data_IF_676753390763
#
_entry.id   IF_676753390763
#
_cell.length_a   1.000
_cell.length_b   1.000
_cell.length_c   1.000
_cell.angle_alpha   90.00
_cell.angle_beta   90.00
_cell.angle_gamma   90.00
#
_symmetry.space_group_name_H-M   'P 1'
#
loop_
_entity.id
_entity.type
_entity.pdbx_description
1 polymer ?
#
# COMPACT_ATOMS: atom_id res chain seq x y z
N UNK A 1 -6.92 40.61 -15.87
CA UNK A 1 -7.81 40.17 -15.24
C UNK A 1 -8.23 38.70 -16.19
N UNK A 2 -7.88 39.26 -17.35
CA UNK A 2 -7.81 38.33 -19.28
C UNK A 2 -7.10 36.87 -18.96
N UNK A 3 -5.83 37.24 -18.45
CA UNK A 3 -5.15 35.96 -18.21
C UNK A 3 -5.48 34.68 -17.12
N UNK A 4 -6.18 35.13 -16.14
CA UNK A 4 -6.43 33.82 -15.32
C UNK A 4 -8.33 33.16 -15.41
N UNK A 5 -8.83 34.20 -16.71
CA UNK A 5 -10.11 33.00 -17.51
C UNK A 5 -9.42 32.02 -18.58
N UNK A 6 -8.28 32.59 -19.07
CA UNK A 6 -7.98 31.45 -20.12
C UNK A 6 -7.24 30.25 -19.52
N UNK A 7 -6.81 30.00 -17.77
CA UNK A 7 -6.45 29.18 -17.62
C UNK A 7 -7.37 28.21 -16.95
N UNK A 8 -8.64 28.68 -16.51
CA UNK A 8 -10.24 28.17 -16.44
C UNK A 8 -11.08 27.52 -17.22
N UNK A 9 -10.47 27.84 -18.27
CA UNK A 9 -10.68 26.98 -19.60
C UNK A 9 -10.55 26.07 -20.40
N UNK A 10 -9.42 25.92 -19.65
CA UNK A 10 -8.12 24.65 -20.15
C UNK A 10 -8.71 23.80 -19.44
N UNK A 11 -8.73 23.70 -18.40
CA UNK A 11 -8.85 22.47 -17.09
C UNK A 11 -10.47 22.10 -17.16
N UNK A 12 -11.06 23.10 -17.80
CA UNK A 12 -13.08 22.14 -18.61
C UNK A 12 -12.61 21.37 -19.71
N UNK A 13 -11.40 21.25 -20.13
CA UNK A 13 -11.93 20.57 -21.32
C UNK A 13 -11.34 19.25 -21.75
N UNK A 14 -10.52 18.89 -20.52
CA UNK A 14 -10.20 17.48 -20.18
C UNK A 14 -11.24 16.47 -19.99
N UNK A 15 -12.37 17.05 -19.08
CA UNK A 15 -13.40 16.09 -18.77
C UNK A 15 -14.11 15.43 -19.85
N UNK A 16 -14.04 14.80 -20.70
CA UNK A 16 -15.46 13.70 -21.32
C UNK A 16 -14.08 12.88 -22.34
N UNK A 17 -14.01 12.07 -21.91
CA UNK A 17 -14.10 10.65 -22.88
C UNK A 17 -14.40 9.15 -22.25
N UNK A 18 -15.46 9.11 -22.07
CA UNK A 18 -16.13 7.22 -22.41
C UNK A 18 -15.95 6.22 -21.02
N UNK A 19 -16.93 6.12 -20.82
CA UNK A 19 -17.27 4.77 -20.10
C UNK A 19 -17.46 3.50 -22.00
N UNK A 20 -16.37 2.65 -21.33
CA UNK A 20 -16.66 1.53 -22.11
C UNK A 20 -16.64 0.08 -21.85
N UNK A 21 -17.69 -0.60 -20.76
CA UNK A 21 -17.70 -1.89 -20.86
C UNK A 21 -17.46 -2.75 -21.99
N UNK A 22 -16.45 -3.57 -22.05
CA UNK A 22 -15.97 -4.55 -23.79
C UNK A 22 -15.77 -5.73 -23.01
N UNK A 23 -16.80 -6.21 -22.72
CA UNK A 23 -16.60 -8.11 -22.41
C UNK A 23 -16.30 -8.60 -24.03
N UNK A 24 -14.38 -8.74 -23.62
CA UNK A 24 -14.24 -9.61 -24.44
C UNK A 24 -14.16 -10.98 -24.48
N UNK A 25 -14.18 -11.96 -25.31
CA UNK A 25 -14.56 -13.00 -25.60
C UNK A 25 -13.39 -13.99 -26.04
N UNK A 26 -12.74 -15.12 -25.14
CA UNK A 26 -11.53 -15.65 -25.28
C UNK A 26 -11.45 -16.33 -26.62
N UNK A 27 -10.31 -16.43 -27.36
CA UNK A 27 -10.02 -17.16 -28.47
C UNK A 27 -9.82 -18.44 -28.30
N UNK A 28 -10.81 -19.07 -29.47
CA UNK A 28 -10.07 -20.86 -29.38
C UNK A 28 -9.37 -20.92 -30.55
N UNK A 29 -8.37 -21.79 -29.33
CA UNK A 29 -7.14 -22.48 -29.97
C UNK A 29 -7.67 -23.25 -30.66
N UNK A 30 -6.85 -23.58 -31.97
CA UNK A 30 -7.57 -24.76 -33.25
C UNK A 30 -6.90 -26.36 -32.36
N UNK A 31 -8.26 -27.24 -32.30
CA UNK A 31 -7.81 -28.99 -32.18
C UNK A 31 -6.56 -29.50 -32.93
N UNK A 32 -5.38 -29.96 -32.57
CA UNK A 32 -4.67 -30.65 -33.01
C UNK A 32 -4.99 -32.24 -32.97
N UNK A 33 -5.12 -32.78 -34.42
CA UNK A 33 -5.63 -34.21 -34.35
C UNK A 33 -4.87 -35.41 -33.64
N UNK A 34 -5.10 -36.35 -32.95
CA UNK A 34 -4.65 -37.33 -32.74
C UNK A 34 -4.47 -38.60 -33.69
N UNK A 35 -3.06 -39.25 -33.92
CA UNK A 35 -2.87 -40.16 -34.51
C UNK A 35 -2.75 -41.32 -33.94
N UNK A 36 -3.39 -42.81 -34.21
CA UNK A 36 -4.02 -43.97 -33.20
C UNK A 36 -2.54 -44.70 -32.64
N UNK A 37 -2.66 -44.85 -31.65
CA UNK A 37 -2.21 -46.51 -30.84
C UNK A 37 -1.72 -47.87 -31.57
N UNK A 38 -1.37 -48.75 -31.22
CA UNK A 38 -0.76 -48.71 -29.59
C UNK A 38 1.21 -49.76 -29.80
N UNK A 39 1.26 -50.00 -28.34
CA UNK A 39 1.78 -50.87 -27.64
C UNK A 39 1.88 -51.08 -26.99
N UNK A 40 1.03 -51.91 -26.12
CA UNK A 40 1.67 -52.06 -24.26
C UNK A 40 2.67 -52.94 -24.04
N UNK A 41 3.45 -52.78 -23.21
CA UNK A 41 3.88 -54.14 -21.73
C UNK A 41 3.39 -54.00 -20.45
N UNK A 42 3.43 -54.88 -20.04
CA UNK A 42 2.59 -55.04 -18.59
C UNK A 42 3.82 -54.55 -17.71
N UNK A 43 2.88 -55.04 -16.41
CA UNK A 43 3.23 -53.54 -15.01
C UNK A 43 4.49 -54.00 -14.57
N UNK A 44 5.38 -53.10 -14.25
CA UNK A 44 6.05 -52.82 -12.80
C UNK A 44 5.50 -51.74 -11.82
N UNK A 45 5.91 -52.47 -10.98
CA UNK A 45 5.38 -52.35 -9.30
C UNK A 45 5.82 -50.45 -9.39
N UNK A 46 4.69 -49.80 -9.46
CA UNK A 46 5.21 -47.89 -8.97
C UNK A 46 5.36 -48.48 -7.81
N UNK A 47 6.09 -47.93 -6.75
CA UNK A 47 6.22 -47.47 -5.39
C UNK A 47 5.08 -46.23 -5.29
N UNK A 48 4.11 -45.83 -4.65
CA UNK A 48 2.93 -45.22 -4.18
C UNK A 48 3.93 -44.07 -4.17
N UNK A 49 3.35 -42.96 -4.98
CA UNK A 49 3.70 -41.22 -4.74
C UNK A 49 3.46 -40.64 -3.23
N UNK A 50 5.01 -40.49 -2.62
CA UNK A 50 4.78 -40.46 -1.30
C UNK A 50 4.15 -38.71 -1.34
N UNK A 51 3.54 -38.63 -0.72
CA UNK A 51 2.58 -37.56 -0.53
C UNK A 51 3.03 -36.64 -0.47
N UNK A 52 3.56 -35.43 -1.16
CA UNK A 52 3.70 -34.06 -0.99
C UNK A 52 3.00 -33.56 0.34
N UNK A 53 3.58 -32.66 1.42
CA UNK A 53 2.91 -32.30 2.71
C UNK A 53 1.79 -31.39 2.09
N UNK A 54 0.36 -31.78 2.86
CA UNK A 54 -0.35 -30.91 2.29
C UNK A 54 -0.27 -29.28 2.52
N UNK A 55 -0.09 -28.45 2.09
CA UNK A 55 0.25 -27.26 2.12
C UNK A 55 -0.59 -26.74 3.11
N UNK A 56 -0.52 -26.28 4.25
CA UNK A 56 -1.53 -25.69 4.88
C UNK A 56 -2.96 -24.83 4.03
N UNK A 57 -3.93 -25.06 4.41
CA UNK A 57 -5.10 -25.10 3.70
C UNK A 57 -5.22 -23.41 4.10
N UNK A 58 -4.69 -22.24 3.52
CA UNK A 58 -4.32 -20.80 4.07
C UNK A 58 -5.46 -20.48 3.49
N UNK A 59 -5.54 -20.26 4.73
CA UNK A 59 -7.18 -19.55 5.33
C UNK A 59 -7.44 -18.45 4.58
N UNK A 60 -8.15 -18.07 3.92
CA UNK A 60 -7.68 -16.81 2.87
C UNK A 60 -8.55 -15.53 4.40
N UNK A 61 -7.37 -14.90 4.05
CA UNK A 61 -7.91 -13.85 5.93
C UNK A 61 -8.90 -12.59 5.03
N UNK A 62 -9.94 -12.52 6.07
CA UNK A 62 -10.39 -11.63 5.57
C UNK A 62 -10.16 -10.40 5.59
N UNK A 63 -9.11 -10.17 5.82
CA UNK A 63 -7.82 -8.55 5.32
C UNK A 63 -7.13 -8.90 4.43
N UNK A 64 -6.32 -8.22 4.08
CA UNK A 64 -4.81 -8.28 3.35
C UNK A 64 -3.87 -8.41 4.24
N UNK A 65 -2.45 -8.33 3.94
CA UNK A 65 -1.42 -8.37 4.66
C UNK A 65 -1.19 -7.96 5.92
N UNK A 66 -1.92 -6.74 5.81
CA UNK A 66 -1.51 -5.58 6.77
C UNK A 66 -2.58 -6.18 8.28
N UNK A 67 -3.84 -6.73 7.55
CA UNK A 67 -5.11 -7.14 8.60
C UNK A 67 -5.72 -6.12 9.64
N UNK A 68 -4.58 -6.04 10.86
CA UNK A 68 -5.04 -4.94 11.97
C UNK A 68 -3.71 -4.23 12.43
N UNK A 69 -4.06 -2.82 12.54
CA UNK A 69 -2.95 -1.65 12.96
C UNK A 69 -2.38 -2.80 14.52
N UNK A 70 -3.31 -3.61 15.13
CA UNK A 70 -2.68 -3.98 16.72
C UNK A 70 -1.84 -5.14 16.23
N UNK A 71 -0.92 -5.85 17.62
CA UNK A 71 -0.48 -6.64 17.28
C UNK A 71 1.06 -6.24 16.65
N UNK A 72 1.49 -7.25 16.33
CA UNK A 72 3.62 -6.71 15.23
C UNK A 72 3.31 -7.12 14.10
N UNK A 73 3.50 -5.59 13.52
CA UNK A 73 3.70 -5.50 12.10
C UNK A 73 5.00 -5.58 11.97
N UNK A 74 5.26 -6.39 10.62
CA UNK A 74 6.39 -6.25 9.75
C UNK A 74 6.38 -5.01 8.76
N UNK A 75 7.53 -3.88 8.70
CA UNK A 75 7.19 -3.29 7.35
C UNK A 75 8.70 -3.49 6.80
N UNK A 76 8.59 -4.50 5.99
CA UNK A 76 9.45 -4.96 4.73
C UNK A 76 10.26 -3.63 3.98
N UNK A 77 11.33 -3.28 3.94
CA UNK A 77 12.08 -1.98 3.13
C UNK A 77 12.06 -2.50 1.85
N UNK A 78 12.02 -1.94 1.06
CA UNK A 78 12.56 -2.22 -0.32
C UNK A 78 12.78 -1.11 -1.41
N UNK A 79 14.13 -1.23 -1.30
CA UNK A 79 15.04 0.15 -2.40
C UNK A 79 14.86 -0.22 -3.50
N UNK A 80 13.65 0.65 -4.35
CA UNK A 80 13.49 -0.11 -6.04
C UNK A 80 14.16 0.75 -6.91
N UNK A 81 14.93 0.03 -7.73
CA UNK A 81 15.00 0.57 -9.02
C UNK A 81 13.93 0.12 -9.76
N UNK A 82 14.05 1.46 -10.83
CA UNK A 82 13.05 0.68 -11.87
C UNK A 82 13.48 1.62 -13.56
N UNK A 83 12.62 1.83 -14.34
CA UNK A 83 13.48 2.47 -15.51
C UNK A 83 13.56 4.60 -15.54
N UNK A 84 13.19 4.68 -14.32
CA UNK A 84 13.70 6.16 -14.33
C UNK A 84 14.17 6.51 -12.95
N UNK A 85 14.26 5.43 -12.17
CA UNK A 85 14.83 5.98 -10.89
C UNK A 85 15.56 4.82 -10.53
N UNK A 86 17.04 5.51 -9.72
CA UNK A 86 17.92 4.31 -9.42
C UNK A 86 18.09 4.75 -7.98
N UNK A 87 18.83 3.96 -7.20
CA UNK A 87 19.38 4.00 -5.87
C UNK A 87 21.01 3.22 -6.38
N UNK A 88 21.73 4.20 -5.61
CA UNK A 88 23.36 4.03 -5.09
C UNK A 88 23.85 4.19 -3.76
N UNK A 89 23.89 2.79 -3.43
CA UNK A 89 24.42 3.12 -1.72
C UNK A 89 25.33 3.53 -1.42
N UNK A 90 26.08 4.20 -1.77
CA UNK A 90 27.24 5.43 -1.65
C UNK A 90 27.03 6.84 -1.81
N UNK A 91 26.20 7.02 -3.07
CA UNK A 91 25.68 8.55 -2.96
C UNK A 91 24.60 8.82 -2.29
N UNK A 92 24.10 7.79 -2.04
CA UNK A 92 22.14 7.78 -1.76
C UNK A 92 22.63 7.36 -0.12
N UNK A 93 23.33 6.80 0.63
CA UNK A 93 23.08 7.16 1.63
C UNK A 93 22.54 7.61 2.68
N UNK A 94 22.79 9.09 2.53
CA UNK A 94 22.08 10.12 3.66
C UNK A 94 20.69 9.69 3.37
N UNK A 95 20.02 9.36 2.05
CA UNK A 95 18.91 9.24 2.13
C UNK A 95 18.12 8.05 2.38
N UNK A 96 18.77 6.90 2.30
CA UNK A 96 18.54 5.90 2.90
C UNK A 96 18.44 5.54 4.52
N UNK A 97 19.53 6.76 5.03
CA UNK A 97 19.41 6.74 6.50
C UNK A 97 18.31 7.72 6.93
N UNK A 98 17.55 8.72 6.38
CA UNK A 98 16.54 9.42 6.64
C UNK A 98 15.46 8.61 6.40
N UNK A 99 15.11 8.11 5.24
CA UNK A 99 14.29 6.96 5.36
C UNK A 99 13.72 5.85 6.81
N UNK A 100 15.14 5.44 6.89
CA UNK A 100 15.10 4.48 8.75
C UNK A 100 14.93 5.63 9.57
N UNK A 101 15.04 6.79 9.77
CA UNK A 101 14.64 8.11 10.59
C UNK A 101 13.02 8.27 10.27
N UNK A 102 12.63 8.37 9.77
CA UNK A 102 11.51 8.68 9.00
C UNK A 102 10.33 7.67 9.42
N UNK A 103 11.00 6.28 9.09
CA UNK A 103 10.29 5.08 9.58
C UNK A 103 9.87 5.02 10.95
N UNK A 104 11.08 5.44 11.87
CA UNK A 104 11.13 5.30 13.17
C UNK A 104 10.08 5.95 13.98
N UNK A 105 10.43 7.76 13.35
CA UNK A 105 9.19 8.88 13.44
C UNK A 105 7.86 8.32 13.72
N UNK A 106 7.40 7.77 12.16
CA UNK A 106 6.40 7.57 11.88
C UNK A 106 5.88 6.01 12.75
N UNK A 107 6.30 5.34 13.08
CA UNK A 107 6.02 3.99 14.10
C UNK A 107 5.98 3.95 15.28
N UNK A 108 6.59 5.21 15.75
CA UNK A 108 6.72 5.39 17.07
C UNK A 108 5.58 6.33 17.54
N UNK A 109 4.97 7.44 16.62
CA UNK A 109 3.78 8.32 16.43
C UNK A 109 2.25 7.15 16.33
N UNK A 110 2.72 6.33 15.75
CA UNK A 110 1.55 5.10 15.47
C UNK A 110 1.15 4.35 16.88
N UNK A 111 2.65 3.70 17.11
CA UNK A 111 2.53 3.38 18.43
C UNK A 111 1.83 3.74 19.34
N UNK A 112 2.18 5.30 19.77
CA UNK A 112 1.55 6.33 20.61
C UNK A 112 0.02 6.97 20.38
N UNK A 113 -0.13 6.60 19.18
CA UNK A 113 -1.50 7.31 18.70
C UNK A 113 -2.75 6.52 18.70
N UNK A 114 -2.45 4.82 19.33
CA UNK A 114 -3.35 4.18 19.15
C UNK A 114 -3.68 3.72 20.99
N UNK A 115 -2.70 4.01 21.72
CA UNK A 115 -2.85 3.62 22.85
C UNK A 115 -3.97 4.24 23.29
N UNK A 116 -4.66 5.02 23.08
CA UNK A 116 -5.78 5.61 24.07
C UNK A 116 -7.08 4.72 23.92
N UNK A 117 -6.84 3.87 22.83
CA UNK A 117 -7.97 3.17 22.05
C UNK A 117 -7.59 1.66 22.89
N UNK A 118 -6.81 1.66 23.74
CA UNK A 118 -6.38 0.43 24.47
C UNK A 118 -6.12 -0.94 23.70
N UNK A 119 -5.71 -0.69 22.56
CA UNK A 119 -4.62 -1.42 21.98
C UNK A 119 -3.56 -1.71 21.62
N UNK A 120 -2.01 -2.08 21.34
CA UNK A 120 -0.88 -2.53 21.21
C UNK A 120 -0.81 -2.63 19.73
N UNK A 121 -0.17 -1.59 19.32
CA UNK A 121 0.74 -1.98 17.72
C UNK A 121 2.16 -1.73 18.23
N UNK A 122 2.84 -2.82 17.17
CA UNK A 122 4.28 -2.86 17.60
C UNK A 122 4.79 -2.72 16.02
N UNK A 123 5.77 -2.19 15.86
CA UNK A 123 6.41 -2.24 14.09
C UNK A 123 7.83 -2.81 14.47
N UNK A 124 8.13 -4.05 13.29
CA UNK A 124 9.52 -3.65 13.70
C UNK A 124 9.66 -3.52 11.71
N UNK A 125 10.50 -2.23 11.87
CA UNK A 125 11.05 -1.52 10.64
C UNK A 125 12.56 -1.53 10.23
N UNK A 126 13.35 -1.39 11.57
CA UNK A 126 14.80 -1.35 11.63
C UNK A 126 15.69 -2.37 11.04
N UNK A 127 15.50 -2.47 9.87
CA UNK A 127 16.65 -3.19 9.13
C UNK A 127 18.19 -2.83 8.80
N UNK A 128 18.25 -2.17 10.16
CA UNK A 128 19.80 -2.17 10.93
C UNK A 128 20.41 -3.07 11.83
N UNK A 129 19.25 -3.15 12.10
CA UNK A 129 18.89 -4.61 13.77
C UNK A 129 18.70 -5.87 13.33
N UNK A 130 17.58 -5.96 12.27
CA UNK A 130 16.31 -6.71 11.61
C UNK A 130 17.15 -7.05 10.00
N UNK A 131 17.93 -7.52 9.19
CA UNK A 131 18.45 -7.35 7.99
C UNK A 131 17.83 -7.90 6.84
N UNK A 132 16.80 -8.75 7.29
CA UNK A 132 16.17 -9.21 6.62
C UNK A 132 14.96 -8.64 6.39
N UNK A 133 14.31 -7.63 7.08
CA UNK A 133 13.14 -6.35 6.17
C UNK A 133 13.99 -5.96 5.60
N UNK A 134 14.79 -5.78 5.32
CA UNK A 134 15.32 -5.13 3.56
C UNK A 134 15.72 -5.89 2.62
N UNK A 135 15.17 -5.36 1.35
CA UNK A 135 15.72 -6.13 0.37
C UNK A 135 15.71 -4.66 -1.42
N UNK A 136 16.34 -5.24 -2.12
CA UNK A 136 16.76 -4.22 -3.48
C UNK A 136 16.05 -5.25 -4.24
N UNK A 137 15.16 -4.09 -5.28
CA UNK A 137 14.50 -4.42 -6.24
C UNK A 137 15.00 -4.13 -7.52
N UNK A 138 14.66 -4.46 -8.61
CA UNK A 138 15.21 -4.47 -10.08
C UNK A 138 13.97 -4.01 -10.74
N UNK A 139 13.46 -3.49 -11.60
CA UNK A 139 12.41 -3.27 -12.28
C UNK A 139 12.53 -2.68 -13.50
N UNK A 140 12.69 -3.58 -14.74
CA UNK A 140 12.59 -3.16 -16.20
C UNK A 140 11.53 -2.07 -16.95
N UNK A 141 10.49 -1.80 -16.27
CA UNK A 141 9.24 -0.57 -16.28
C UNK A 141 9.30 0.26 -15.29
N UNK A 142 8.75 1.70 -15.60
CA UNK A 142 8.83 2.84 -14.91
C UNK A 142 7.17 2.44 -14.33
N UNK A 143 7.67 2.48 -12.66
CA UNK A 143 6.70 2.49 -11.72
C UNK A 143 6.33 3.47 -10.81
N UNK A 144 7.56 4.23 -11.00
CA UNK A 144 6.91 5.47 -10.43
C UNK A 144 5.99 6.38 -11.32
N UNK A 145 4.49 6.34 -11.26
CA UNK A 145 3.17 7.22 -12.13
C UNK A 145 2.13 7.30 -11.53
N UNK A 146 1.97 8.33 -12.06
CA UNK A 146 0.86 8.83 -11.61
C UNK A 146 -0.45 8.02 -11.37
N UNK A 147 -0.75 7.21 -12.40
CA UNK A 147 -1.92 6.08 -12.35
C UNK A 147 -2.65 4.90 -11.36
N UNK A 148 -0.98 5.17 -10.42
CA UNK A 148 -1.41 4.24 -9.59
C UNK A 148 -0.98 2.34 -9.84
N UNK A 149 -0.80 2.07 -12.04
CA UNK A 149 -0.71 1.02 -11.94
C UNK A 149 0.33 0.03 -11.83
N UNK A 150 0.51 -1.08 -12.27
CA UNK A 150 1.75 -1.66 -12.12
C UNK A 150 2.38 -2.26 -10.80
N UNK A 151 0.99 -2.75 -9.96
CA UNK A 151 0.98 -3.24 -8.90
C UNK A 151 1.20 -4.56 -8.51
N UNK A 152 0.82 -5.31 -9.68
CA UNK A 152 1.06 -6.97 -9.67
C UNK A 152 2.05 -6.92 -10.19
N UNK A 153 3.10 -6.41 -10.51
CA UNK A 153 4.49 -6.60 -11.13
C UNK A 153 5.18 -6.17 -9.36
N UNK A 154 4.59 -5.49 -8.81
CA UNK A 154 5.46 -5.81 -7.46
C UNK A 154 4.95 -6.60 -6.60
N UNK A 155 3.59 -7.13 -6.62
CA UNK A 155 3.08 -8.18 -6.16
C UNK A 155 4.28 -9.44 -6.24
N UNK A 156 4.43 -9.16 -7.67
CA UNK A 156 4.58 -10.97 -8.58
C UNK A 156 6.32 -10.62 -7.59
N UNK A 157 6.78 -9.17 -7.63
CA UNK A 157 8.39 -9.56 -7.05
C UNK A 157 8.19 -9.79 -5.36
N UNK A 158 7.16 -9.60 -4.46
CA UNK A 158 7.23 -9.71 -3.13
C UNK A 158 6.72 -11.53 -3.18
N UNK A 159 5.86 -12.02 -3.80
CA UNK A 159 5.79 -13.44 -3.93
C UNK A 159 6.78 -14.16 -4.19
N UNK A 160 7.76 -13.81 -5.56
CA UNK A 160 8.86 -14.32 -5.83
C UNK A 160 9.86 -14.43 -4.73
N UNK A 161 10.45 -13.39 -3.87
CA UNK A 161 11.44 -13.02 -4.05
C UNK A 161 11.26 -13.00 -2.11
N UNK A 162 10.28 -12.56 -1.44
CA UNK A 162 10.45 -12.23 0.08
C UNK A 162 9.82 -13.51 0.92
N UNK A 163 10.15 -13.95 1.55
CA UNK A 163 9.91 -15.34 2.21
C UNK A 163 8.75 -14.65 3.47
N UNK A 164 7.82 -14.42 3.16
CA UNK A 164 6.78 -13.52 3.98
C UNK A 164 5.69 -14.62 5.22
N UNK A 165 6.13 -15.55 5.21
CA UNK A 165 5.65 -16.41 6.22
C UNK A 165 6.56 -16.98 7.04
N UNK A 166 7.81 -17.11 6.62
CA UNK A 166 8.76 -17.49 6.81
C UNK A 166 9.39 -15.96 8.16
N UNK A 167 8.91 -15.01 7.48
CA UNK A 167 9.34 -13.89 8.49
C UNK A 167 8.78 -13.75 9.67
N UNK A 168 7.24 -13.31 9.26
CA UNK A 168 6.47 -13.82 10.15
C UNK A 168 6.10 -14.47 11.32
N UNK A 169 6.53 -15.24 11.04
CA UNK A 169 6.92 -17.05 12.03
C UNK A 169 8.68 -16.70 12.62
N UNK A 170 9.33 -16.14 12.21
CA UNK A 170 10.40 -15.88 12.50
C UNK A 170 10.60 -14.61 13.83
N UNK A 171 9.91 -13.64 13.25
CA UNK A 171 9.77 -12.46 14.32
C UNK A 171 8.48 -12.46 15.02
N UNK A 172 7.47 -13.62 14.95
CA UNK A 172 5.95 -13.69 16.05
C UNK A 172 4.90 -12.64 15.24
N UNK A 173 5.39 -12.12 14.21
CA UNK A 173 4.42 -11.02 13.63
C UNK A 173 3.02 -11.56 13.33
N UNK A 174 1.98 -10.36 13.33
CA UNK A 174 0.98 -10.98 13.30
C UNK A 174 0.42 -10.04 11.81
N UNK A 175 0.90 -9.04 11.40
CA UNK A 175 1.06 -8.21 9.69
C UNK A 175 2.10 -8.15 9.78
N UNK A 176 2.15 -8.15 7.91
CA UNK A 176 3.48 -7.46 7.00
C UNK A 176 2.85 -6.38 6.09
N UNK A 177 3.58 -5.27 6.06
CA UNK A 177 3.19 -4.14 4.92
C UNK A 177 4.53 -4.02 4.25
N UNK A 178 4.76 -3.80 3.31
CA UNK A 178 5.86 -3.99 2.16
C UNK A 178 5.72 -2.24 1.58
N UNK A 179 6.95 -1.72 2.26
CA UNK A 179 7.01 -0.47 1.73
C UNK A 179 8.54 -0.06 0.57
N UNK A 180 7.79 0.52 -0.83
CA UNK A 180 9.04 0.49 -1.92
C UNK A 180 9.22 1.80 -1.79
N UNK A 181 10.56 2.17 -1.53
CA UNK A 181 11.13 3.39 -1.78
C UNK A 181 12.02 3.49 -3.05
N UNK A 182 11.73 4.66 -3.44
CA UNK A 182 12.23 5.16 -4.79
C UNK A 182 12.38 6.36 -4.79
N UNK A 183 14.11 6.49 -4.90
CA UNK A 183 14.53 7.62 -5.03
C UNK A 183 14.88 8.67 -6.37
N UNK A 184 12.75 9.47 -6.32
CA UNK A 184 12.48 10.29 -7.01
C UNK A 184 13.27 11.65 -7.07
N UNK A 185 13.46 12.41 -8.53
CA UNK A 185 13.92 13.69 -8.38
C UNK A 185 12.97 14.94 -7.55
N UNK A 186 13.41 15.96 -7.38
CA UNK A 186 12.25 16.68 -6.78
C UNK A 186 11.59 17.21 -8.20
N UNK A 187 12.16 17.14 -9.56
CA UNK A 187 11.40 17.24 -10.62
C UNK A 187 10.44 15.86 -10.87
N UNK A 188 8.84 16.09 -10.76
CA UNK A 188 8.10 15.17 -10.58
C UNK A 188 6.79 15.78 -10.18
N UNK A 189 5.29 14.75 -10.53
CA UNK A 189 4.27 14.72 -10.10
C UNK A 189 3.72 13.57 -9.62
N UNK A 190 4.35 11.88 -9.23
CA UNK A 190 2.89 11.48 -8.53
C UNK A 190 3.27 11.60 -7.00
N UNK A 191 2.28 11.81 -6.22
CA UNK A 191 2.60 11.76 -4.89
C UNK A 191 2.77 10.32 -4.54
N UNK A 192 3.17 9.25 -3.14
CA UNK A 192 3.43 8.38 -2.34
C UNK A 192 1.80 7.98 -2.20
N UNK A 193 1.47 6.55 -2.82
CA UNK A 193 0.59 6.04 -2.62
C UNK A 193 0.47 4.78 -1.82
N UNK A 194 -0.51 3.85 -1.42
CA UNK A 194 -0.36 2.84 -0.90
C UNK A 194 -1.88 1.65 -1.47
N UNK A 195 -1.72 0.70 -1.35
CA UNK A 195 -2.48 -0.55 -2.33
C UNK A 195 -2.74 -1.35 -1.36
N UNK A 196 -3.44 -2.32 -1.24
CA UNK A 196 -4.14 -3.41 -0.42
C UNK A 196 -5.43 -4.19 -0.78
N UNK A 197 -5.50 -4.96 0.02
CA UNK A 197 -6.76 -5.59 -0.19
C UNK A 197 -8.41 -4.75 -0.50
N UNK A 198 -8.52 -3.22 0.03
CA UNK A 198 -9.32 -2.27 -0.24
C UNK A 198 -9.24 -2.25 -1.12
N UNK A 199 -8.57 -1.95 -1.79
CA UNK A 199 -8.77 -1.48 -3.30
C UNK A 199 -8.56 -2.86 -4.36
N UNK A 200 -8.29 -4.09 -4.07
CA UNK A 200 -8.78 -4.92 -4.74
C UNK A 200 -8.68 -6.29 -4.22
N UNK A 201 -10.24 -6.82 -4.21
CA UNK A 201 -10.31 -8.31 -3.20
C UNK A 201 -8.78 -9.66 -4.45
N UNK A 202 -8.38 -9.38 -5.53
CA UNK A 202 -7.28 -9.72 -5.95
C UNK A 202 -5.99 -9.76 -5.85
N UNK A 203 -5.65 -8.74 -4.76
CA UNK A 203 -4.10 -8.50 -3.63
C UNK A 203 -4.34 -8.28 -2.38
N UNK A 204 -4.26 -9.47 -1.73
CA UNK A 204 -4.18 -9.80 -0.45
C UNK A 204 -2.48 -9.51 0.04
N UNK A 205 -2.18 -8.28 -0.36
CA UNK A 205 -0.78 -7.89 -0.29
C UNK A 205 -0.77 -6.07 -0.10
N UNK A 206 -0.31 -6.14 0.93
CA UNK A 206 -0.25 -4.64 1.41
C UNK A 206 0.89 -3.54 0.71
N UNK A 207 0.88 -2.67 0.16
CA UNK A 207 1.99 -2.45 -0.56
C UNK A 207 1.91 -1.00 -0.49
N UNK A 208 2.61 -0.18 -0.03
CA UNK A 208 3.83 1.42 -0.45
C UNK A 208 4.30 1.63 -0.94
N UNK A 209 3.95 2.41 -1.84
CA UNK A 209 4.71 3.13 -2.46
C UNK A 209 4.95 4.74 -2.25
N UNK A 210 6.62 4.55 -1.88
CA UNK A 210 6.93 6.14 -1.10
C UNK A 210 8.09 6.35 -1.70
N UNK A 211 7.71 7.86 -2.70
CA UNK A 211 8.40 8.67 -3.58
C UNK A 211 9.51 9.40 -2.76
N UNK A 212 10.63 9.25 -2.62
CA UNK A 212 11.34 10.39 -1.18
C UNK A 212 11.27 11.68 -1.56
N UNK A 213 11.01 12.23 -2.74
CA UNK A 213 10.60 13.39 -3.38
C UNK A 213 9.75 13.57 -4.46
N UNK A 214 8.70 13.88 -3.38
CA UNK A 214 6.84 14.20 -4.73
C UNK A 214 6.28 15.35 -4.05
N UNK A 215 5.75 15.99 -5.33
CA UNK A 215 5.33 17.10 -5.84
C UNK A 215 5.62 18.31 -4.58
N UNK A 216 7.02 18.42 -4.64
CA UNK A 216 7.81 20.14 -4.35
C UNK A 216 9.07 19.82 -4.60
N UNK A 217 9.71 21.49 -4.18
CA UNK A 217 11.28 20.82 -3.95
C UNK A 217 11.83 20.36 -2.17
N UNK A 218 11.56 19.75 -1.76
CA UNK A 218 11.71 19.33 -0.39
C UNK A 218 11.15 17.68 -0.18
N UNK A 219 11.92 16.80 0.61
CA UNK A 219 11.67 15.38 0.87
C UNK A 219 10.60 15.25 1.44
N UNK A 220 9.68 14.06 1.43
CA UNK A 220 8.50 13.41 2.07
C UNK A 220 8.98 13.29 3.58
N UNK A 221 7.85 14.02 4.47
CA UNK A 221 8.41 14.15 6.29
C UNK A 221 7.96 12.87 6.37
N UNK A 222 8.40 12.54 8.02
CA UNK A 222 7.90 11.50 8.77
C UNK A 222 5.92 11.20 8.29
N UNK A 223 5.29 12.31 8.64
CA UNK A 223 4.26 12.20 8.21
C UNK A 223 3.71 11.73 7.27
N UNK A 224 4.15 11.81 5.60
CA UNK A 224 3.80 10.94 4.75
C UNK A 224 4.11 9.83 4.94
N UNK A 225 4.96 8.78 5.94
CA UNK A 225 5.36 7.53 5.85
C UNK A 225 4.29 6.69 7.02
N UNK A 226 3.72 8.19 8.21
CA UNK A 226 2.90 7.24 8.85
C UNK A 226 1.70 7.37 8.27
N UNK A 227 1.04 8.59 7.13
CA UNK A 227 -0.30 8.31 6.11
C UNK A 227 -0.18 6.93 6.01
N UNK A 228 0.51 6.89 4.58
CA UNK A 228 0.50 5.58 3.99
C UNK A 228 0.71 4.66 5.01
N UNK A 229 1.36 4.13 6.02
CA UNK A 229 1.38 3.22 6.93
C UNK A 229 -0.51 2.75 7.16
N UNK A 230 -1.14 4.20 7.70
CA UNK A 230 -2.59 3.93 8.10
C UNK A 230 -3.30 3.76 6.67
N UNK A 231 -3.02 4.10 5.31
CA UNK A 231 -3.68 3.26 3.83
C UNK A 231 -3.61 1.95 4.19
N UNK A 232 -2.04 1.08 4.74
CA UNK A 232 -2.22 -0.12 4.41
C UNK A 232 -3.06 -0.74 5.63
N UNK A 233 -3.37 -0.08 6.49
CA UNK A 233 -4.86 -1.00 7.41
C UNK A 233 -6.08 -0.62 7.46
N UNK A 234 -6.16 0.25 6.09
CA UNK A 234 -7.57 0.93 5.38
C UNK A 234 -7.92 2.05 5.75
N UNK A 235 -7.22 3.34 6.12
CA UNK A 235 -7.87 4.15 6.43
C UNK A 235 -7.87 5.21 4.82
N UNK A 236 -9.10 5.73 5.07
CA UNK A 236 -9.11 6.89 3.63
C UNK A 236 -8.48 7.97 3.46
N UNK A 237 -8.15 8.39 2.35
CA UNK A 237 -7.63 10.01 2.34
C UNK A 237 -9.31 10.84 2.96
N UNK A 238 -9.04 11.89 3.35
CA UNK A 238 -9.39 12.71 3.43
C UNK A 238 -9.59 14.34 2.80
N UNK A 239 -8.27 14.65 1.71
CA UNK A 239 -8.42 15.43 1.49
C UNK A 239 -8.84 15.65 -0.20
N UNK A 240 -9.53 14.43 -0.55
CA UNK A 240 -10.37 14.26 -1.71
C UNK A 240 -11.51 13.43 -1.81
N UNK A 241 -12.37 13.98 -2.86
CA UNK A 241 -13.53 13.08 -3.09
C UNK A 241 -13.17 11.67 -3.60
N UNK A 242 -14.42 10.72 -2.89
CA UNK A 242 -14.34 9.50 -2.70
C UNK A 242 -15.26 8.53 -3.03
N UNK A 243 -15.39 6.78 -2.96
CA UNK A 243 -16.51 5.92 -2.82
C UNK A 243 -16.67 6.32 -1.25
N UNK A 244 -15.98 6.82 -0.75
CA UNK A 244 -16.06 6.08 1.30
C UNK A 244 -15.75 8.07 1.59
N UNK A 245 -15.49 9.04 0.71
CA UNK A 245 -15.60 9.97 1.42
C UNK A 245 -16.42 11.29 0.46
N UNK A 246 -17.47 11.59 0.74
CA UNK A 246 -18.00 12.89 0.21
C UNK A 246 -17.39 14.51 -0.23
N UNK A 247 -17.34 15.30 -1.31
CA UNK A 247 -17.12 16.34 -1.05
C UNK A 247 -17.27 17.03 -0.34
N UNK A 248 -18.28 17.38 0.17
CA UNK A 248 -19.21 18.11 1.12
C UNK A 248 -18.31 17.93 2.63
N UNK A 249 -17.78 16.78 3.11
CA UNK A 249 -16.71 16.30 4.12
C UNK A 249 -15.46 16.98 3.70
N UNK A 250 -15.05 17.14 2.32
CA UNK A 250 -13.62 17.55 2.02
C UNK A 250 -13.90 19.29 2.36
N UNK A 251 -14.69 19.80 1.66
CA UNK A 251 -14.99 20.71 2.04
C UNK A 251 -14.88 21.63 3.51
N UNK A 252 -15.72 21.12 4.55
CA UNK A 252 -15.15 21.08 5.96
C UNK A 252 -14.08 20.90 6.33
N UNK A 253 -13.42 19.87 5.74
CA UNK A 253 -11.47 19.49 6.51
C UNK A 253 -10.99 20.71 6.10
N UNK A 254 -11.08 21.29 4.85
CA UNK A 254 -10.89 22.84 4.67
C UNK A 254 -11.19 24.01 4.90
N UNK A 255 -11.88 24.11 5.23
CA UNK A 255 -12.73 25.34 5.59
C UNK A 255 -12.71 25.23 7.49
N UNK A 256 -12.06 24.20 7.43
CA UNK A 256 -11.90 24.06 9.18
C UNK A 256 -10.23 24.19 10.01
N UNK A 257 -9.87 23.75 8.48
CA UNK A 257 -8.18 24.01 8.52
C UNK A 257 -7.61 22.34 9.20
N UNK A 258 -8.91 21.49 9.03
CA UNK A 258 -8.08 20.12 9.93
C UNK A 258 -6.77 19.74 9.80
N UNK A 259 -6.26 19.15 11.04
CA UNK A 259 -5.30 18.64 11.65
C UNK A 259 -5.21 17.07 11.65
N UNK A 260 -5.71 16.29 10.65
CA UNK A 260 -5.98 14.58 10.95
C UNK A 260 -4.94 14.44 9.18
N UNK A 261 -4.53 13.76 9.95
CA UNK A 261 -2.89 13.30 9.33
C UNK A 261 -3.44 12.51 8.16
N UNK A 262 -4.93 11.69 7.65
CA UNK A 262 -5.33 11.85 6.47
C UNK A 262 -6.05 12.58 5.76
N UNK A 263 -5.85 14.03 6.34
CA UNK A 263 -6.20 14.99 5.56
C UNK A 263 -4.79 15.53 4.93
N UNK A 264 -3.95 16.07 6.04
CA UNK A 264 -2.94 17.15 5.66
C UNK A 264 -1.43 15.83 6.27
N UNK A 265 -0.50 16.01 5.34
CA UNK A 265 0.94 15.03 5.95
C UNK A 265 1.87 16.17 6.14
N UNK A 266 1.29 17.67 6.27
CA UNK A 266 2.49 19.01 6.20
C UNK A 266 2.74 19.08 7.58
N UNK A 267 4.17 18.66 7.95
CA UNK A 267 4.91 18.64 8.89
C UNK A 267 6.56 19.02 9.17
N UNK A 268 6.98 18.84 10.10
CA UNK A 268 8.82 19.29 10.62
C UNK A 268 9.26 17.71 9.83
N UNK A 269 10.07 17.57 9.87
CA UNK A 269 10.94 16.80 9.37
C UNK A 269 11.37 15.74 10.38
N UNK A 270 11.39 16.21 11.85
CA UNK A 270 12.04 15.74 13.00
C UNK A 270 10.80 15.01 13.67
N UNK A 271 9.69 15.47 13.48
CA UNK A 271 8.08 14.58 14.21
C UNK A 271 6.86 14.94 13.84
N UNK A 272 5.84 14.30 13.73
CA UNK A 272 4.65 14.12 13.29
C UNK A 272 3.79 15.22 14.41
N UNK A 273 2.85 16.11 13.54
CA UNK A 273 2.30 17.12 14.54
C UNK A 273 0.75 16.75 13.91
N UNK A 274 0.51 16.19 13.13
CA UNK A 274 -0.92 15.84 12.72
C UNK A 274 -1.46 15.01 13.92
N UNK A 275 -2.99 14.61 13.70
CA UNK A 275 -3.76 13.61 14.93
C UNK A 275 -3.94 12.62 13.87
N UNK A 276 -4.28 11.55 14.66
CA UNK A 276 -4.99 10.36 14.63
C UNK A 276 -6.33 10.79 14.80
N UNK A 277 -7.34 10.90 14.30
CA UNK A 277 -8.72 11.88 14.93
C UNK A 277 -9.79 9.78 15.28
N UNK A 278 -10.29 10.40 15.90
CA UNK A 278 -11.28 9.75 16.01
C UNK A 278 -12.62 8.70 14.42
N UNK A 279 -12.13 9.14 13.53
CA UNK A 279 -12.89 9.32 12.50
C UNK A 279 -11.37 8.10 11.72
N UNK A 280 -10.40 8.33 11.59
CA UNK A 280 -8.98 7.22 11.53
C UNK A 280 -9.22 6.24 12.48
N UNK A 281 -8.93 6.33 13.68
CA UNK A 281 -9.44 5.16 14.66
C UNK A 281 -10.65 4.58 13.98
N UNK A 282 -11.95 4.47 14.06
CA UNK A 282 -12.79 3.90 13.59
C UNK A 282 -12.74 3.01 11.82
N UNK A 283 -11.96 3.78 11.21
CA UNK A 283 -11.39 3.34 9.90
C UNK A 283 -10.22 1.83 10.34
N UNK A 284 -9.89 2.47 11.48
CA UNK A 284 -8.62 0.97 11.76
C UNK A 284 -9.60 0.02 12.76
N UNK A 285 -11.02 -0.01 12.76
CA UNK A 285 -11.37 -0.80 13.65
C UNK A 285 -11.25 -0.58 14.68
N UNK A 286 -10.57 0.43 15.69
CA UNK A 286 -10.43 0.48 16.53
C UNK A 286 -11.68 1.50 17.91
N UNK A 287 -12.30 1.72 17.17
CA UNK A 287 -13.80 2.17 17.32
C UNK A 287 -15.18 1.84 16.97
N UNK A 288 -16.12 1.97 17.60
CA UNK A 288 -17.45 2.06 16.68
C UNK A 288 -17.52 3.37 15.40
N UNK A 289 -18.47 3.28 15.00
CA UNK A 289 -18.90 4.53 13.98
C UNK A 289 -19.39 5.65 14.92
N UNK A 290 -18.45 6.83 14.32
CA UNK A 290 -18.55 8.23 15.16
C UNK A 290 -19.44 8.76 14.80
N UNK A 291 -20.74 9.90 15.63
CA UNK A 291 -21.66 10.59 15.07
C UNK A 291 -21.06 11.07 13.47
N UNK A 292 -19.93 11.80 13.11
CA UNK A 292 -19.10 12.62 12.61
C UNK A 292 -19.28 12.14 11.30
N UNK A 293 -19.04 10.57 11.41
CA UNK A 293 -19.14 9.45 10.02
C UNK A 293 -20.71 9.94 9.73
N UNK A 294 -21.79 9.43 10.52
CA UNK A 294 -23.30 9.45 10.04
C UNK A 294 -23.55 10.67 10.08
N UNK A 295 -23.37 11.75 10.30
CA UNK A 295 -23.56 13.22 9.95
C UNK A 295 -22.91 13.60 8.51
N UNK A 296 -21.90 13.11 7.97
CA UNK A 296 -21.40 13.17 6.96
C UNK A 296 -21.79 12.22 6.05
N UNK A 297 -22.20 11.30 5.96
CA UNK A 297 -22.85 9.98 5.10
C UNK A 297 -21.04 9.39 4.94
N UNK A 298 -20.29 8.95 5.51
CA UNK A 298 -19.17 8.88 5.05
C UNK A 298 -19.10 6.97 5.08
N UNK A 299 -18.62 6.73 3.78
CA UNK A 299 -18.63 5.22 3.71
C UNK A 299 -18.17 3.94 5.39
N UNK A 300 -18.68 2.90 4.89
CA UNK A 300 -18.32 2.06 6.14
C UNK A 300 -16.61 1.41 6.35
N UNK A 301 -16.10 1.23 7.35
CA UNK A 301 -15.19 0.87 7.54
C UNK A 301 -15.03 -0.49 6.79
N UNK A 302 -13.86 -1.25 6.60
CA UNK A 302 -13.78 -2.31 6.55
C UNK A 302 -14.11 -3.53 7.54
N UNK A 303 -13.76 -3.12 8.66
CA UNK A 303 -13.98 -3.78 10.22
C UNK A 303 -15.23 -3.60 10.12
N UNK A 304 -15.99 -2.81 10.21
CA UNK A 304 -17.58 -2.79 10.52
C UNK A 304 -18.44 -3.62 10.44
N UNK A 305 -18.75 -4.20 11.55
CA UNK A 305 -19.83 -5.72 11.79
C UNK A 305 -18.97 -6.67 12.39
N UNK A 306 -17.60 -6.71 12.35
CA UNK A 306 -16.63 -7.50 13.16
C UNK A 306 -16.74 -7.72 15.09
#
# INVERSE_FOLDING_TARGET
>A
MKRRILWLLLCMLLCTTMAACARREAPQLPTAEVQTQPETPEPTQETEPSQAPEEPDQAVSAHGSAAYIHGRTLVVSIFADDAATHWDETTDAADIDQTQEHLRIATEWLTDAVKPYGVTAEFLYDWKEDPDLRYSAKFTETLVRADGSMYDVQAGYIQENIPTEELKRAYDADNVVYFFFFNTPYEGTPSPWSLGRLNSQACDTELVNLFLRAAGPVDEPPSAYAHELLHAFGVPDLYYTGGLIPQAYVDYCKETGSQDIMYTINGDMDRITGQLTELDAYYLGLTARPAEADRWQLGLSEYEGE
#
